data_IF_509999498323
#
_entry.id   IF_509999498323
#
_cell.length_a   1.000
_cell.length_b   1.000
_cell.length_c   1.000
_cell.angle_alpha   90.00
_cell.angle_beta   90.00
_cell.angle_gamma   90.00
#
_symmetry.space_group_name_H-M   'P 1'
#
loop_
_entity.id
_entity.type
_entity.pdbx_description
1 polymer ?
#
# COMPACT_ATOMS: atom_id res chain seq x y z
N UNK A 1 -1.11 13.29 -12.80
CA UNK A 1 -1.96 11.92 -12.84
C UNK A 1 -3.25 12.20 -12.13
N UNK A 2 -4.40 12.02 -12.60
CA UNK A 2 -5.51 12.15 -12.11
C UNK A 2 -5.61 11.04 -11.44
N UNK A 3 -6.88 12.12 -10.19
CA UNK A 3 -7.19 11.10 -9.26
C UNK A 3 -8.51 9.84 -9.80
N UNK A 4 -8.69 9.74 -10.91
CA UNK A 4 -9.88 8.58 -11.13
C UNK A 4 -8.91 7.70 -11.50
N UNK A 5 -7.64 7.55 -12.19
CA UNK A 5 -6.30 6.86 -12.58
C UNK A 5 -5.85 6.00 -11.06
N UNK A 6 -5.33 7.08 -10.09
CA UNK A 6 -5.67 6.24 -8.86
C UNK A 6 -6.58 5.75 -8.24
N UNK A 7 -7.54 5.89 -8.46
CA UNK A 7 -8.88 5.15 -7.92
C UNK A 7 -9.13 4.31 -8.43
N UNK A 8 -8.65 3.97 -9.70
CA UNK A 8 -8.75 2.92 -10.51
C UNK A 8 -7.79 1.97 -10.49
N UNK A 9 -6.67 1.67 -10.08
CA UNK A 9 -5.43 1.25 -10.18
C UNK A 9 -5.58 0.58 -8.19
N UNK A 10 -6.53 1.43 -7.73
CA UNK A 10 -6.45 1.22 -6.28
C UNK A 10 -8.00 0.05 -6.00
N UNK A 11 -8.39 0.46 -6.98
CA UNK A 11 -10.07 -0.84 -7.24
C UNK A 11 -9.16 -1.92 -7.49
N UNK A 12 -8.49 -1.97 -8.37
CA UNK A 12 -7.56 -3.51 -9.31
C UNK A 12 -6.74 -3.62 -8.22
N UNK A 13 -5.90 -3.29 -7.49
CA UNK A 13 -5.44 -3.60 -6.17
C UNK A 13 -6.39 -4.38 -5.14
N UNK A 14 -7.36 -3.81 -4.85
CA UNK A 14 -8.25 -4.47 -3.76
C UNK A 14 -8.86 -5.40 -3.87
N UNK A 15 -9.09 -5.91 -5.57
CA UNK A 15 -9.83 -7.04 -6.31
C UNK A 15 -8.44 -8.48 -6.14
N UNK A 16 -7.44 -7.44 -6.56
CA UNK A 16 -6.24 -8.91 -6.33
C UNK A 16 -6.17 -9.21 -5.12
N UNK A 17 -6.15 -8.07 -4.11
CA UNK A 17 -5.85 -8.73 -2.64
C UNK A 17 -6.86 -9.75 -2.26
N UNK A 18 -7.89 -9.06 -2.44
CA UNK A 18 -9.40 -9.84 -2.48
C UNK A 18 -8.94 -11.47 -2.56
N UNK A 19 -8.64 -11.50 -3.82
CA UNK A 19 -8.57 -12.99 -4.80
C UNK A 19 -7.99 -13.96 -4.06
N UNK A 20 -6.18 -13.15 -3.04
CA UNK A 20 -5.74 -14.10 -2.52
C UNK A 20 -5.84 -14.13 -1.05
N UNK A 21 -7.13 -13.52 -0.97
CA UNK A 21 -7.74 -13.85 0.43
C UNK A 21 -7.30 -13.41 1.47
N UNK A 22 -6.99 -11.51 1.19
CA UNK A 22 -7.02 -10.69 2.04
C UNK A 22 -7.93 -10.21 2.76
N UNK A 23 -8.16 -9.86 3.66
CA UNK A 23 -9.27 -9.03 4.25
C UNK A 23 -9.02 -7.50 4.24
N UNK A 24 -9.85 -6.59 3.47
CA UNK A 24 -9.59 -5.31 3.10
C UNK A 24 -9.93 -4.70 4.91
N UNK A 25 -8.91 -3.87 5.72
CA UNK A 25 -9.59 -3.13 6.76
C UNK A 25 -9.36 -1.67 6.62
N UNK A 26 -9.15 -1.20 5.41
CA UNK A 26 -9.14 0.42 5.73
C UNK A 26 -8.37 0.40 3.99
N UNK A 27 -9.18 1.92 3.11
CA UNK A 27 -8.04 2.69 2.39
C UNK A 27 -8.17 3.67 2.41
N UNK A 28 -7.06 4.35 1.96
CA UNK A 28 -7.21 5.52 1.81
C UNK A 28 -6.79 6.05 3.51
N UNK A 29 -6.13 5.92 4.38
CA UNK A 29 -6.18 6.10 5.21
C UNK A 29 -5.05 7.52 5.84
N UNK A 30 -5.49 8.35 6.13
CA UNK A 30 -4.91 9.69 5.95
C UNK A 30 -4.21 9.92 7.72
N UNK A 31 -2.83 9.92 7.20
CA UNK A 31 -2.32 10.19 9.05
C UNK A 31 -1.64 11.61 8.68
N UNK A 32 -2.60 12.50 8.50
CA UNK A 32 -2.28 13.84 8.74
C UNK A 32 -0.74 14.22 7.97
N UNK A 33 -0.38 15.14 8.59
CA UNK A 33 1.13 15.69 7.73
C UNK A 33 2.45 14.52 7.12
N UNK A 34 1.84 13.32 7.73
CA UNK A 34 2.98 12.38 7.77
C UNK A 34 2.90 11.52 6.73
N UNK A 35 1.13 11.59 6.11
CA UNK A 35 1.54 11.15 4.82
C UNK A 35 -0.28 10.28 4.49
N UNK A 36 -0.39 9.37 3.30
CA UNK A 36 -1.60 8.51 3.20
C UNK A 36 -1.35 7.13 2.99
N UNK A 37 -1.76 5.74 3.68
CA UNK A 37 -1.84 4.55 3.50
C UNK A 37 -3.66 4.17 2.50
N UNK A 38 -2.45 3.85 1.75
CA UNK A 38 -3.13 3.49 -0.03
C UNK A 38 -4.83 2.31 0.68
N UNK A 39 -3.81 1.22 0.85
CA UNK A 39 -4.85 -0.05 1.86
C UNK A 39 -4.04 -0.43 2.48
N UNK A 40 -5.09 -0.86 3.65
CA UNK A 40 -4.64 -1.65 4.64
C UNK A 40 -5.32 -3.20 4.81
N UNK A 41 -4.75 -4.04 4.83
CA UNK A 41 -5.23 -5.32 4.61
C UNK A 41 -4.60 -6.14 5.82
N UNK A 42 -5.08 -7.30 5.87
CA UNK A 42 -4.75 -8.66 6.91
C UNK A 42 -5.09 -9.63 6.07
N UNK A 43 -3.98 -10.55 6.99
CA UNK A 43 -4.22 -12.33 5.62
C UNK A 43 -3.16 -12.30 7.27
N UNK A 44 -3.79 -13.87 7.78
CA UNK A 44 -2.98 -14.93 8.74
C UNK A 44 -2.71 -14.32 9.68
N UNK A 45 -2.77 -12.97 10.29
CA UNK A 45 -2.83 -11.93 11.52
C UNK A 45 -2.10 -11.39 11.17
N UNK A 46 -1.22 -10.93 10.31
CA UNK A 46 -0.47 -10.21 9.21
C UNK A 46 -1.21 -8.53 8.69
N UNK A 47 -0.73 -7.78 9.19
CA UNK A 47 -1.14 -6.33 8.96
C UNK A 47 -0.55 -6.42 7.49
N UNK A 48 -1.14 -5.46 6.52
CA UNK A 48 -0.29 -5.44 5.35
C UNK A 48 -0.27 -3.69 5.11
N UNK A 49 0.39 -2.81 5.00
CA UNK A 49 -0.56 -1.57 4.60
C UNK A 49 0.72 -1.68 2.98
N UNK A 50 -0.34 -1.59 2.21
CA UNK A 50 0.38 -1.15 0.79
C UNK A 50 0.16 0.12 -0.11
N UNK A 51 1.51 0.25 -1.02
CA UNK A 51 1.33 1.86 -1.66
C UNK A 51 0.65 0.84 -3.07
N UNK A 52 0.01 1.75 -3.35
CA UNK A 52 -0.30 1.48 -4.83
C UNK A 52 0.31 2.42 -5.44
N UNK A 53 0.92 1.91 -6.89
CA UNK A 53 1.61 2.88 -7.70
C UNK A 53 1.30 2.57 -9.09
N UNK A 54 0.60 3.31 -10.00
CA UNK A 54 0.71 2.91 -10.95
C UNK A 54 1.42 3.55 -12.35
N UNK A 55 2.02 2.60 -13.20
CA UNK A 55 3.08 3.03 -13.97
C UNK A 55 2.86 2.16 -15.12
N UNK A 56 3.66 3.27 -16.41
CA UNK A 56 3.56 2.05 -17.70
C UNK A 56 4.48 0.69 -17.60
N UNK A 57 5.54 0.39 -16.69
CA UNK A 57 5.86 -0.58 -16.33
C UNK A 57 6.63 -0.59 -14.98
N UNK A 58 6.89 -1.91 -14.58
CA UNK A 58 7.67 -1.67 -13.32
C UNK A 58 8.57 -0.94 -12.81
N UNK A 59 9.89 -0.84 -13.71
CA UNK A 59 11.28 -0.51 -13.84
C UNK A 59 10.74 0.93 -12.95
N UNK A 60 9.51 1.53 -13.87
CA UNK A 60 9.26 3.16 -13.72
C UNK A 60 8.89 2.79 -11.69
N UNK A 61 7.85 2.12 -11.90
CA UNK A 61 7.15 2.36 -10.83
C UNK A 61 8.30 1.90 -9.62
N UNK A 62 9.21 1.04 -9.33
CA UNK A 62 10.46 0.83 -8.41
C UNK A 62 11.01 2.04 -8.28
N UNK A 63 11.67 2.76 -9.13
CA UNK A 63 11.93 3.64 -9.78
C UNK A 63 11.95 5.35 -8.61
N UNK A 64 10.72 5.48 -8.51
CA UNK A 64 9.72 6.07 -7.72
C UNK A 64 9.67 5.97 -6.29
N UNK A 65 9.90 4.54 -5.92
CA UNK A 65 9.28 4.13 -4.60
C UNK A 65 11.04 4.63 -4.32
N UNK A 66 11.31 5.66 -3.47
CA UNK A 66 12.73 6.12 -2.98
C UNK A 66 12.38 6.24 -1.49
N UNK A 67 13.97 6.65 -1.27
CA UNK A 67 13.61 6.30 0.38
C UNK A 67 13.11 7.19 1.08
N UNK A 68 13.03 8.56 0.73
CA UNK A 68 11.86 9.52 1.42
C UNK A 68 10.92 9.20 1.57
N UNK A 69 9.95 8.20 0.02
CA UNK A 69 8.63 8.31 0.07
C UNK A 69 8.42 7.14 1.19
N UNK A 70 9.34 6.24 1.40
CA UNK A 70 9.66 4.35 2.12
C UNK A 70 9.12 5.21 3.47
N UNK A 71 10.23 6.41 3.80
CA UNK A 71 10.21 7.06 5.58
C UNK A 71 8.62 7.41 5.21
N UNK A 72 8.65 8.42 4.45
CA UNK A 72 6.93 8.84 4.84
C UNK A 72 5.78 7.72 5.26
N UNK A 73 5.82 6.61 4.74
CA UNK A 73 5.08 5.87 4.37
C UNK A 73 4.64 4.37 6.11
N UNK A 74 6.32 4.51 6.26
CA UNK A 74 6.82 3.75 7.91
C UNK A 74 6.32 4.61 8.93
N UNK A 75 6.55 6.33 8.74
CA UNK A 75 5.85 7.28 9.37
C UNK A 75 4.25 6.83 9.59
N UNK A 76 3.43 6.71 8.82
CA UNK A 76 2.11 7.09 8.71
C UNK A 76 1.71 5.54 9.11
N UNK A 77 2.44 4.33 8.89
CA UNK A 77 2.22 3.05 9.70
C UNK A 77 2.16 3.08 10.92
N UNK A 78 3.31 3.86 11.64
CA UNK A 78 3.42 3.44 13.35
C UNK A 78 2.74 5.02 13.46
N UNK A 79 2.32 5.77 12.87
CA UNK A 79 0.52 6.35 13.35
C UNK A 79 -0.46 5.96 13.26
N UNK A 80 -0.86 4.92 12.21
CA UNK A 80 -2.36 4.30 12.29
C UNK A 80 -1.76 3.47 13.60
N UNK A 81 -0.73 2.47 13.69
CA UNK A 81 -0.81 1.28 15.04
C UNK A 81 -0.95 2.38 16.36
N UNK A 82 -0.01 3.46 16.20
CA UNK A 82 -0.43 3.58 17.79
C UNK A 82 -1.71 4.17 18.28
N UNK A 83 -1.98 4.66 16.88
CA UNK A 83 -3.70 5.44 16.32
C UNK A 83 -5.01 4.22 17.21
N UNK A 84 -4.91 3.21 16.61
CA UNK A 84 -5.66 2.01 16.68
C UNK A 84 -5.07 1.25 17.81
N UNK A 85 -4.02 1.85 18.72
CA UNK A 85 -3.82 0.58 19.67
C UNK A 85 -2.98 -0.64 19.57
N UNK A 86 -2.87 -0.77 18.29
CA UNK A 86 -2.58 -2.83 17.52
C UNK A 86 -1.05 -2.51 17.99
N UNK A 87 -0.63 -3.72 18.39
CA UNK A 87 0.78 -4.25 18.69
C UNK A 87 0.33 -6.10 18.07
N UNK A 88 0.68 -5.56 16.38
CA UNK A 88 0.58 -6.99 15.65
C UNK A 88 1.89 -6.81 14.65
N UNK A 89 2.15 -8.14 14.28
CA UNK A 89 2.88 -8.67 13.26
C UNK A 89 2.39 -7.67 11.73
N UNK A 90 3.42 -6.96 11.21
CA UNK A 90 3.19 -6.33 10.09
C UNK A 90 3.90 -6.46 8.95
N UNK A 91 3.78 -5.67 7.65
CA UNK A 91 4.79 -5.54 7.09
C UNK A 91 4.00 -3.96 5.88
N UNK A 92 5.21 -3.67 5.06
CA UNK A 92 4.50 -2.75 4.29
C UNK A 92 5.29 -3.34 2.86
N UNK A 93 4.05 -3.28 1.86
CA UNK A 93 3.93 -3.59 0.71
C UNK A 93 3.90 -2.37 -0.23
N UNK A 94 4.45 -3.13 -1.92
CA UNK A 94 3.92 -2.06 -2.82
C UNK A 94 3.66 -2.79 -3.95
N UNK A 95 2.04 -2.50 -4.37
CA UNK A 95 1.12 -3.15 -5.49
C UNK A 95 1.41 -2.03 -6.73
N UNK A 96 1.98 -2.92 -7.49
CA UNK A 96 2.27 -1.97 -8.81
C UNK A 96 1.30 -2.47 -9.95
N UNK A 97 0.59 -1.41 -10.56
CA UNK A 97 -0.54 -1.68 -11.47
C UNK A 97 -0.17 -0.91 -12.58
N UNK A 98 0.13 -1.85 -13.80
CA UNK A 98 -0.44 -1.47 -15.27
C UNK A 98 -1.61 -1.99 -15.96
N UNK A 99 -1.44 -1.71 -17.09
CA UNK A 99 -2.58 -2.10 -18.45
C UNK A 99 -2.47 -3.54 -18.43
N UNK A 100 -1.37 -4.52 -18.32
CA UNK A 100 -1.04 -6.09 -18.07
C UNK A 100 -0.91 -6.70 -17.30
N UNK A 101 -0.44 -6.16 -16.21
CA UNK A 101 -0.33 -6.89 -14.59
C UNK A 101 -0.12 -6.41 -13.43
N UNK A 102 -0.47 -6.92 -12.28
CA UNK A 102 -0.31 -6.39 -10.74
C UNK A 102 1.02 -6.85 -10.41
N UNK A 103 1.79 -6.37 -10.27
CA UNK A 103 2.99 -7.34 -9.29
C UNK A 103 2.71 -6.50 -7.64
N UNK A 104 2.96 -7.55 -6.88
CA UNK A 104 2.71 -7.39 -5.49
C UNK A 104 4.22 -7.65 -4.81
N UNK A 105 5.06 -6.42 -4.31
CA UNK A 105 5.94 -6.66 -3.30
C UNK A 105 6.05 -6.42 -2.19
N UNK A 106 6.19 -7.57 -1.04
CA UNK A 106 5.96 -7.45 -0.01
C UNK A 106 6.76 -7.84 0.50
N UNK A 107 6.96 -6.38 1.67
CA UNK A 107 7.74 -6.04 2.86
C UNK A 107 9.28 -5.45 2.36
N UNK A 108 8.72 -3.98 1.52
CA UNK A 108 9.62 -3.96 1.13
C UNK A 108 10.72 -2.63 1.65
N UNK A 109 10.06 -2.21 2.84
CA UNK A 109 11.18 -1.79 4.22
C UNK A 109 11.46 -2.32 4.97
N UNK A 110 12.80 -2.57 4.75
CA UNK A 110 13.54 -3.45 5.85
C UNK A 110 14.06 -2.63 6.84
#
# INVERSE_FOLDING_TARGET
MSREKGNFAEKRAISFLKDLNFEIIEKNFYAKKLGEIDIIAKKNDTYHFCEVKSAPDYETAINNLTASKLSKIKSSVDYYLQTKKLDVAFCIDAIIVNDEEINFLENITL
#
